data_IF_867306552799
#
_entry.id   IF_867306552799
#
_cell.length_a   1.000
_cell.length_b   1.000
_cell.length_c   1.000
_cell.angle_alpha   90.00
_cell.angle_beta   90.00
_cell.angle_gamma   90.00
#
_symmetry.space_group_name_H-M   'P 1'
#
loop_
_entity.id
_entity.type
_entity.pdbx_description
1 polymer ?
#
# COMPACT_ATOMS: atom_id res chain seq x y z
N UNK A 1 9.64 4.99 -62.88
CA UNK A 1 8.59 4.24 -62.69
C UNK A 1 7.77 4.43 -61.14
N UNK A 2 8.44 4.35 -60.41
CA UNK A 2 7.45 4.03 -59.02
C UNK A 2 6.87 5.18 -58.89
N UNK A 3 7.29 6.19 -59.17
CA UNK A 3 6.46 7.75 -59.15
C UNK A 3 5.06 7.80 -59.84
N UNK A 4 5.25 6.92 -61.29
CA UNK A 4 3.87 7.06 -62.04
C UNK A 4 2.96 5.62 -61.35
N UNK A 5 3.03 4.76 -60.77
CA UNK A 5 2.41 3.43 -60.26
C UNK A 5 1.49 4.17 -58.81
N UNK A 6 2.41 4.64 -57.93
CA UNK A 6 2.02 5.59 -57.10
C UNK A 6 0.58 6.10 -56.81
N UNK A 7 1.14 7.27 -58.64
CA UNK A 7 -0.01 8.16 -58.69
C UNK A 7 -1.28 7.27 -59.54
N UNK A 8 -0.95 6.17 -60.15
CA UNK A 8 -2.23 5.49 -60.90
C UNK A 8 -2.81 4.76 -59.87
N UNK A 9 -2.14 4.63 -58.64
CA UNK A 9 -2.95 3.56 -57.14
C UNK A 9 -3.85 4.50 -56.80
N UNK A 10 -3.07 6.00 -56.36
CA UNK A 10 -4.13 6.67 -55.64
C UNK A 10 -5.65 6.91 -56.48
N UNK A 11 -5.06 7.48 -57.60
CA UNK A 11 -6.16 7.82 -58.93
C UNK A 11 -7.57 6.36 -59.11
N UNK A 12 -6.58 5.35 -58.68
CA UNK A 12 -7.62 3.97 -58.76
C UNK A 12 -8.83 3.79 -57.19
N UNK A 13 -7.63 4.31 -56.07
CA UNK A 13 -8.73 4.55 -54.88
C UNK A 13 -9.75 5.69 -55.15
N UNK A 14 -9.33 6.53 -55.34
CA UNK A 14 -9.74 7.54 -55.72
C UNK A 14 -11.39 7.10 -56.32
N UNK A 15 -11.35 6.27 -57.12
CA UNK A 15 -12.56 5.61 -58.45
C UNK A 15 -13.33 4.79 -57.67
N UNK A 16 -12.64 4.59 -56.39
CA UNK A 16 -13.82 3.13 -55.44
C UNK A 16 -13.74 3.44 -54.03
N UNK A 17 -14.31 5.08 -53.40
CA UNK A 17 -13.79 5.53 -52.57
C UNK A 17 -14.24 4.37 -51.33
N UNK A 18 -15.84 4.14 -51.51
CA UNK A 18 -16.70 3.22 -50.50
C UNK A 18 -15.80 2.05 -50.24
N UNK A 19 -15.54 0.86 -51.51
CA UNK A 19 -14.94 -0.24 -50.96
C UNK A 19 -13.52 0.73 -50.46
N UNK A 20 -12.60 1.28 -50.63
CA UNK A 20 -11.39 1.54 -50.07
C UNK A 20 -11.50 1.58 -48.70
N UNK A 21 -12.60 2.95 -48.08
CA UNK A 21 -12.70 3.31 -47.21
C UNK A 21 -12.84 1.79 -45.84
N UNK A 22 -13.98 1.31 -46.50
CA UNK A 22 -14.57 0.12 -45.88
C UNK A 22 -13.73 -0.85 -45.35
N UNK A 23 -12.53 -1.21 -46.63
CA UNK A 23 -11.34 -2.00 -46.11
C UNK A 23 -10.16 -1.80 -45.51
N UNK A 24 -10.28 -0.37 -44.87
CA UNK A 24 -8.95 0.39 -44.38
C UNK A 24 -9.93 0.54 -42.87
N UNK A 25 -11.52 0.73 -42.94
CA UNK A 25 -11.75 1.08 -41.66
C UNK A 25 -11.82 -0.38 -40.80
N UNK A 26 -11.91 -2.11 -41.45
CA UNK A 26 -12.00 -3.14 -40.95
C UNK A 26 -10.63 -2.91 -40.66
N UNK A 27 -9.35 -2.78 -41.48
CA UNK A 27 -7.76 -2.99 -40.72
C UNK A 27 -7.59 -1.97 -39.21
N UNK A 28 -8.28 -0.99 -39.24
CA UNK A 28 -8.16 -0.11 -38.45
C UNK A 28 -8.84 -0.05 -37.00
N UNK A 29 -10.00 -0.70 -36.97
CA UNK A 29 -11.18 -1.08 -36.08
C UNK A 29 -10.11 -3.00 -35.47
N UNK A 30 -9.64 -4.08 -36.53
CA UNK A 30 -9.07 -4.89 -36.47
C UNK A 30 -7.69 -5.10 -35.48
N UNK A 31 -6.69 -3.81 -36.16
CA UNK A 31 -5.32 -3.70 -35.35
C UNK A 31 -5.90 -2.80 -34.02
N UNK A 32 -6.75 -1.51 -34.41
CA UNK A 32 -7.12 -1.28 -33.08
C UNK A 32 -7.77 -2.08 -31.77
N UNK A 33 -8.04 -2.77 -32.23
CA UNK A 33 -9.19 -4.01 -30.98
C UNK A 33 -7.87 -4.73 -30.41
N UNK A 34 -7.25 -5.43 -31.23
CA UNK A 34 -5.69 -5.83 -30.46
C UNK A 34 -5.09 -5.21 -30.16
N UNK A 35 -4.68 -3.89 -30.53
CA UNK A 35 -3.53 -3.08 -29.40
C UNK A 35 -4.30 -2.98 -28.11
N UNK A 36 -5.48 -2.32 -28.27
CA UNK A 36 -6.86 -2.07 -26.97
C UNK A 36 -6.16 -3.48 -26.19
N UNK A 37 -6.78 -4.54 -26.17
CA UNK A 37 -6.84 -5.99 -25.58
C UNK A 37 -5.67 -6.15 -25.33
N UNK A 38 -4.27 -6.25 -25.62
CA UNK A 38 -2.84 -6.34 -25.48
C UNK A 38 -2.39 -5.39 -24.67
N UNK A 39 -2.97 -4.00 -24.67
CA UNK A 39 -2.29 -3.28 -23.34
C UNK A 39 -3.39 -3.41 -22.44
N UNK A 40 -4.86 -3.48 -22.63
CA UNK A 40 -5.35 -3.42 -21.30
C UNK A 40 -4.86 -4.86 -20.28
N UNK A 41 -4.79 -5.78 -21.21
CA UNK A 41 -4.05 -7.18 -20.33
C UNK A 41 -2.79 -6.80 -19.67
N UNK A 42 -2.06 -6.40 -20.60
CA UNK A 42 -0.21 -6.01 -19.67
C UNK A 42 -0.61 -5.26 -18.47
N UNK A 43 -1.50 -4.00 -18.85
CA UNK A 43 -1.99 -3.21 -17.70
C UNK A 43 -2.38 -3.66 -16.41
N UNK A 44 -3.36 -4.55 -16.74
CA UNK A 44 -4.27 -5.11 -15.61
C UNK A 44 -3.17 -6.27 -15.00
N UNK A 45 -2.20 -7.15 -15.73
CA UNK A 45 -1.06 -8.22 -14.94
C UNK A 45 -0.30 -7.05 -14.39
N UNK A 46 0.02 -5.46 -14.84
CA UNK A 46 1.13 -4.78 -13.92
C UNK A 46 0.28 -4.38 -12.73
N UNK A 47 -0.79 -3.47 -12.83
CA UNK A 47 -1.48 -3.34 -11.18
C UNK A 47 -1.91 -4.76 -10.48
N UNK A 48 -2.16 -5.66 -10.81
CA UNK A 48 -2.33 -7.12 -9.99
C UNK A 48 -0.83 -7.39 -9.50
N UNK A 49 0.14 -7.70 -10.12
CA UNK A 49 1.96 -7.14 -9.48
C UNK A 49 1.94 -6.68 -8.77
N UNK A 50 1.66 -5.23 -9.23
CA UNK A 50 1.90 -3.56 -7.72
C UNK A 50 1.05 -4.20 -6.50
N UNK A 51 -0.24 -4.83 -6.76
CA UNK A 51 -1.05 -4.70 -5.66
C UNK A 51 0.10 -5.56 -4.83
N UNK A 52 0.11 -7.34 -5.40
CA UNK A 52 0.94 -8.10 -4.97
C UNK A 52 2.01 -7.65 -4.33
N UNK A 53 2.96 -7.38 -4.90
CA UNK A 53 4.04 -6.35 -4.66
C UNK A 53 4.29 -5.91 -3.48
N UNK A 54 2.92 -4.76 -3.29
CA UNK A 54 2.20 -4.06 -2.23
C UNK A 54 2.00 -5.14 -0.81
N UNK A 55 1.98 -6.03 -1.20
CA UNK A 55 1.61 -7.29 -0.35
C UNK A 55 2.81 -7.33 0.62
N UNK A 56 3.91 -7.19 0.09
CA UNK A 56 5.58 -8.14 -0.03
C UNK A 56 5.75 -9.60 -0.12
N UNK A 57 5.94 -9.75 -1.08
CA UNK A 57 6.79 -11.14 -1.46
C UNK A 57 7.50 -12.09 0.32
N UNK A 58 7.84 -11.32 0.87
CA UNK A 58 8.80 -11.48 1.85
C UNK A 58 7.94 -11.74 3.22
N UNK A 59 7.29 -11.54 3.33
CA UNK A 59 6.25 -11.00 5.22
C UNK A 59 5.47 -12.01 5.74
N UNK A 60 6.13 -12.55 6.38
CA UNK A 60 5.93 -13.47 6.88
C UNK A 60 4.76 -13.31 8.56
N UNK A 61 3.56 -13.61 8.61
CA UNK A 61 2.90 -12.79 9.94
C UNK A 61 2.43 -14.40 10.41
N UNK A 62 3.04 -13.88 11.86
CA UNK A 62 3.12 -14.75 13.11
C UNK A 62 2.12 -14.18 13.68
N UNK A 63 1.01 -15.10 14.11
CA UNK A 63 -0.55 -14.98 14.90
C UNK A 63 -0.23 -16.37 16.03
N UNK A 64 -0.65 -15.66 17.28
CA UNK A 64 -1.10 -17.22 18.40
C UNK A 64 -2.00 -17.56 17.69
N UNK A 65 -2.62 -19.05 17.68
CA UNK A 65 -3.63 -19.51 17.13
C UNK A 65 -4.70 -19.70 18.18
N UNK A 66 -5.73 -19.67 17.55
CA UNK A 66 -7.02 -19.38 18.32
C UNK A 66 -8.10 -20.92 18.75
N UNK A 67 -7.72 -21.75 19.47
CA UNK A 67 -8.30 -22.75 19.77
C UNK A 67 -9.91 -22.81 19.59
N UNK A 68 -10.43 -23.80 18.69
CA UNK A 68 -12.16 -23.90 18.33
C UNK A 68 -12.66 -24.94 19.10
N UNK A 69 -13.41 -24.75 20.29
CA UNK A 69 -14.36 -25.49 20.36
C UNK A 69 -14.90 -24.84 22.15
N UNK A 70 -15.28 -25.36 22.61
CA UNK A 70 -16.23 -25.23 23.99
C UNK A 70 -15.18 -25.35 25.08
N UNK A 71 -14.88 -23.99 25.84
CA UNK A 71 -13.96 -23.89 26.97
C UNK A 71 -12.38 -23.61 25.74
N UNK A 72 -12.57 -23.09 24.82
CA UNK A 72 -11.42 -22.84 24.33
C UNK A 72 -11.04 -21.30 24.86
N UNK A 73 -9.47 -21.45 24.96
CA UNK A 73 -8.91 -20.31 25.95
C UNK A 73 -8.22 -19.70 24.27
N UNK A 74 -7.72 -18.92 24.34
CA UNK A 74 -6.94 -17.76 22.81
C UNK A 74 -5.59 -18.49 23.89
N UNK A 75 -4.58 -18.66 22.77
CA UNK A 75 -3.19 -19.17 22.76
C UNK A 75 -2.21 -18.40 23.81
N UNK A 76 -1.04 -18.06 24.23
CA UNK A 76 -0.60 -17.70 25.32
C UNK A 76 0.03 -16.16 23.98
N UNK A 77 0.20 -14.93 24.27
CA UNK A 77 0.71 -13.88 23.54
C UNK A 77 2.00 -14.64 23.69
N UNK A 78 2.81 -13.57 22.13
CA UNK A 78 4.06 -14.19 21.89
C UNK A 78 4.60 -12.87 23.22
N UNK A 79 5.57 -13.18 23.64
CA UNK A 79 6.92 -12.17 24.29
C UNK A 79 7.47 -10.99 23.48
N UNK A 80 7.93 -10.01 23.63
CA UNK A 80 9.18 -9.22 22.76
C UNK A 80 10.61 -9.95 22.48
N UNK A 81 10.79 -10.64 23.92
CA UNK A 81 11.91 -11.84 24.07
C UNK A 81 11.96 -12.74 22.91
N UNK A 82 10.94 -13.18 22.07
CA UNK A 82 10.41 -14.44 21.02
C UNK A 82 11.07 -13.43 19.93
N UNK A 83 10.22 -12.43 19.68
CA UNK A 83 10.90 -11.08 18.32
C UNK A 83 12.59 -10.96 18.27
N UNK A 84 13.39 -11.10 19.41
CA UNK A 84 14.85 -10.62 19.31
C UNK A 84 15.39 -11.68 19.33
N UNK A 85 15.02 -13.07 19.75
CA UNK A 85 15.44 -14.67 19.50
C UNK A 85 15.35 -14.82 18.14
N UNK A 86 14.36 -14.46 17.18
CA UNK A 86 13.88 -14.74 16.12
C UNK A 86 15.07 -13.91 15.40
N UNK A 87 15.35 -12.76 15.68
CA UNK A 87 16.17 -11.68 14.80
C UNK A 87 17.54 -11.95 14.95
N UNK A 88 18.17 -12.66 16.22
CA UNK A 88 19.17 -12.85 16.22
C UNK A 88 19.96 -14.61 15.98
N UNK A 89 19.21 -15.16 16.09
CA UNK A 89 18.83 -16.81 15.42
C UNK A 89 18.70 -17.44 14.07
N UNK A 90 17.93 -16.76 13.28
CA UNK A 90 17.54 -17.05 12.21
C UNK A 90 17.89 -16.18 10.84
N UNK A 91 19.37 -16.66 10.31
CA UNK A 91 19.52 -16.17 9.01
C UNK A 91 18.87 -16.03 8.39
N UNK A 92 19.46 -14.84 7.28
CA UNK A 92 18.17 -14.29 5.98
C UNK A 92 16.93 -13.40 6.56
N UNK A 93 16.83 -13.35 7.61
CA UNK A 93 16.01 -12.28 7.79
C UNK A 93 16.88 -10.71 8.19
N UNK A 94 15.21 -9.82 6.98
CA UNK A 94 15.96 -8.91 7.20
C UNK A 94 15.45 -7.59 8.36
N UNK A 95 14.25 -7.93 8.80
CA UNK A 95 14.00 -7.16 10.03
C UNK A 95 12.48 -8.07 10.72
N UNK A 96 12.63 -8.32 11.80
CA UNK A 96 11.55 -8.29 12.43
C UNK A 96 10.93 -7.61 13.70
N UNK A 97 9.38 -7.34 13.67
CA UNK A 97 8.74 -6.38 14.00
C UNK A 97 7.86 -7.19 14.99
N UNK A 98 7.55 -7.23 16.31
CA UNK A 98 6.97 -7.56 17.24
C UNK A 98 5.41 -6.32 17.15
N UNK A 99 4.15 -6.96 16.94
CA UNK A 99 2.79 -5.87 17.28
C UNK A 99 1.59 -6.26 18.01
N UNK A 100 1.39 -5.34 18.69
CA UNK A 100 -0.05 -5.45 19.46
C UNK A 100 -0.61 -4.62 18.77
N UNK A 101 -1.70 -5.43 18.71
CA UNK A 101 -3.19 -4.59 17.78
C UNK A 101 -4.40 -4.08 18.69
N UNK A 102 -4.85 -3.03 18.95
CA UNK A 102 -6.12 -2.41 19.65
C UNK A 102 -6.65 -1.56 18.75
N UNK A 103 -8.28 -1.93 18.84
CA UNK A 103 -8.84 -0.39 18.24
C UNK A 103 -9.99 0.17 19.30
N UNK A 104 -10.12 1.43 18.64
CA UNK A 104 -10.60 2.49 19.62
C UNK A 104 -10.92 3.63 18.99
N UNK A 105 -11.29 4.93 19.41
CA UNK A 105 -11.47 5.88 18.79
C UNK A 105 -10.89 7.24 19.36
N UNK A 106 -10.20 7.52 18.17
CA UNK A 106 -9.01 8.71 18.77
C UNK A 106 -9.94 10.09 17.87
N UNK A 107 -9.35 10.99 19.30
CA UNK A 107 -9.67 12.59 19.36
C UNK A 107 -8.97 13.36 18.90
N UNK A 108 -9.08 14.07 18.35
CA UNK A 108 -7.84 15.68 18.04
C UNK A 108 -9.06 16.87 17.85
N UNK A 109 -9.13 18.13 17.77
CA UNK A 109 -8.95 18.90 17.19
C UNK A 109 -10.33 19.61 17.28
N UNK A 110 -11.09 18.68 18.20
CA UNK A 110 -12.94 18.54 18.36
C UNK A 110 -13.63 17.35 17.66
N UNK A 111 -12.53 16.96 16.98
CA UNK A 111 -13.40 15.79 16.03
C UNK A 111 -12.81 13.99 16.38
N UNK A 112 -13.40 13.09 16.51
CA UNK A 112 -13.09 12.04 16.53
C UNK A 112 -12.85 10.66 15.27
N UNK A 113 -12.77 9.62 15.48
CA UNK A 113 -12.70 8.53 14.50
C UNK A 113 -12.41 7.50 14.70
N UNK A 114 -12.83 6.27 14.36
CA UNK A 114 -12.84 5.04 15.37
C UNK A 114 -11.04 4.51 14.04
N UNK A 115 -10.23 3.63 14.63
CA UNK A 115 -9.21 3.04 13.88
C UNK A 115 -8.59 2.21 14.63
N UNK A 116 -7.65 1.28 14.25
CA UNK A 116 -7.02 0.83 14.57
C UNK A 116 -5.40 1.14 14.90
N UNK A 117 -5.64 0.96 16.51
CA UNK A 117 -4.24 0.98 17.12
C UNK A 117 -2.78 0.07 16.84
N UNK A 118 -1.27 0.19 16.46
CA UNK A 118 -0.46 -0.83 16.33
C UNK A 118 0.69 -0.65 17.44
N UNK A 119 1.10 -1.03 18.17
CA UNK A 119 1.91 -1.21 18.72
C UNK A 119 3.18 -1.78 18.20
N UNK A 120 4.37 -0.88 17.56
CA UNK A 120 5.80 -1.87 17.34
C UNK A 120 6.53 -1.09 17.45
N UNK A 121 7.89 -1.84 17.16
CA UNK A 121 9.40 -0.86 16.93
C UNK A 121 9.29 -0.15 15.63
N UNK A 122 10.22 0.37 15.12
CA UNK A 122 10.88 0.81 13.89
C UNK A 122 10.76 -0.02 12.67
N UNK A 123 11.24 -1.18 13.19
CA UNK A 123 11.46 -2.54 12.46
C UNK A 123 9.56 -2.56 11.27
N UNK A 124 8.57 -2.43 12.00
CA UNK A 124 7.57 -2.27 11.45
C UNK A 124 7.44 -1.65 10.00
N UNK A 125 8.19 -0.62 9.96
CA UNK A 125 8.12 0.19 9.20
C UNK A 125 9.07 -0.06 7.74
N UNK A 126 9.90 -0.82 8.45
CA UNK A 126 11.02 -1.84 7.17
C UNK A 126 10.19 -2.81 6.55
N UNK A 127 9.99 -3.73 7.63
CA UNK A 127 8.85 -5.00 7.05
C UNK A 127 7.33 -5.03 6.18
N UNK A 128 6.59 -3.77 6.45
CA UNK A 128 5.48 -3.31 5.59
C UNK A 128 5.78 -2.21 4.48
N UNK A 129 7.26 -1.93 4.18
CA UNK A 129 7.80 -0.98 3.31
C UNK A 129 7.55 0.27 3.50
N UNK A 130 6.72 0.75 4.99
CA UNK A 130 6.02 2.40 5.03
C UNK A 130 7.29 3.28 5.09
N UNK A 131 7.27 3.87 4.21
CA UNK A 131 7.81 5.23 4.10
C UNK A 131 7.00 6.62 4.64
N UNK A 132 7.77 7.39 5.52
CA UNK A 132 7.50 8.47 6.28
C UNK A 132 7.60 9.29 5.28
N UNK A 133 6.37 9.99 5.25
CA UNK A 133 6.55 11.35 4.00
C UNK A 133 6.80 12.78 5.00
N UNK A 134 6.47 12.99 6.13
CA UNK A 134 6.96 13.95 7.05
C UNK A 134 7.62 13.10 8.87
N UNK A 135 8.09 14.03 9.24
CA UNK A 135 8.55 14.26 10.42
C UNK A 135 9.24 12.69 10.90
N UNK A 136 9.41 11.78 11.77
CA UNK A 136 11.14 10.86 11.82
C UNK A 136 10.07 9.78 12.63
N UNK A 137 10.87 8.68 12.35
CA UNK A 137 10.71 7.36 13.37
C UNK A 137 11.33 7.85 14.87
N UNK A 138 10.74 6.60 15.58
CA UNK A 138 10.94 6.33 16.81
C UNK A 138 12.42 6.58 17.39
N UNK A 139 12.98 7.06 18.64
CA UNK A 139 14.44 6.84 19.01
C UNK A 139 14.31 5.76 19.80
N UNK A 140 15.54 5.30 19.68
CA UNK A 140 15.69 4.16 20.39
C UNK A 140 15.37 4.21 22.15
N UNK A 141 15.80 5.25 22.68
CA UNK A 141 15.46 5.85 23.99
C UNK A 141 13.79 5.78 24.08
N UNK A 142 12.96 6.60 22.79
CA UNK A 142 11.77 6.47 23.14
C UNK A 142 11.06 4.95 23.06
N UNK A 143 11.42 4.41 22.35
CA UNK A 143 11.07 2.85 22.14
C UNK A 143 11.91 1.93 23.63
N UNK A 144 12.58 1.99 24.18
CA UNK A 144 13.36 1.32 25.06
C UNK A 144 12.43 2.14 26.66
N UNK A 145 11.90 3.25 26.30
CA UNK A 145 11.20 3.77 27.48
C UNK A 145 9.61 3.82 27.40
N UNK A 146 9.34 3.35 26.34
CA UNK A 146 7.88 3.27 26.18
C UNK A 146 7.13 4.81 26.21
N UNK A 147 7.72 5.87 25.24
CA UNK A 147 7.01 7.50 25.49
C UNK A 147 6.14 7.19 24.81
N UNK A 148 5.02 8.30 25.00
CA UNK A 148 3.66 8.64 24.46
C UNK A 148 3.84 9.37 23.26
N UNK A 149 4.84 8.63 22.06
CA UNK A 149 4.75 9.33 21.04
C UNK A 149 4.14 8.21 20.12
N UNK A 150 3.46 8.84 18.58
CA UNK A 150 2.50 8.27 17.84
C UNK A 150 3.02 8.70 16.38
N UNK A 151 3.05 8.09 15.16
CA UNK A 151 3.11 7.79 13.77
C UNK A 151 1.53 7.54 13.36
N UNK A 152 1.03 8.77 12.60
CA UNK A 152 -0.46 8.96 11.98
C UNK A 152 -0.59 8.39 10.63
N UNK A 153 -1.13 7.97 10.09
CA UNK A 153 -1.61 7.87 8.92
C UNK A 153 -2.22 8.80 8.12
N UNK A 154 -2.04 8.75 6.36
CA UNK A 154 -2.58 9.98 5.72
C UNK A 154 -4.09 10.12 5.92
N UNK A 155 -5.05 8.71 6.19
CA UNK A 155 -6.26 9.10 6.21
C UNK A 155 -6.95 9.88 7.98
N UNK A 156 -6.65 9.56 8.29
CA UNK A 156 -6.28 10.44 10.39
C UNK A 156 -5.77 11.61 9.54
N UNK A 157 -4.69 11.91 9.34
CA UNK A 157 -4.47 13.40 8.67
C UNK A 157 -5.44 14.47 8.43
N UNK A 158 -6.21 13.42 7.17
CA UNK A 158 -7.60 14.19 6.38
C UNK A 158 -8.30 14.16 7.39
N UNK A 159 -8.92 13.03 8.37
CA UNK A 159 -10.03 13.26 8.87
C UNK A 159 -9.86 13.94 10.00
N UNK A 160 -8.88 14.05 10.84
CA UNK A 160 -8.63 14.92 12.08
C UNK A 160 -8.05 16.55 11.87
N UNK A 161 -7.14 16.38 11.00
CA UNK A 161 -6.57 17.39 10.87
C UNK A 161 -6.74 18.46 9.67
N UNK A 162 -7.94 18.34 8.56
CA UNK A 162 -8.21 18.48 7.11
C UNK A 162 -7.05 18.91 6.22
N UNK A 163 -5.50 17.84 6.45
CA UNK A 163 -4.50 18.29 6.03
C UNK A 163 -3.47 18.98 5.97
N UNK A 164 -3.68 20.15 7.34
CA UNK A 164 -2.74 20.67 8.10
C UNK A 164 -1.52 20.35 7.71
N UNK A 165 -1.02 21.48 7.11
CA UNK A 165 0.37 20.90 6.62
C UNK A 165 1.30 20.93 7.58
N UNK A 166 0.98 21.16 8.96
CA UNK A 166 2.25 21.37 10.13
C UNK A 166 1.02 20.46 11.37
N UNK A 167 1.53 19.60 11.65
CA UNK A 167 1.16 18.69 13.09
C UNK A 167 1.64 17.60 13.82
N UNK A 168 3.07 18.35 13.71
CA UNK A 168 4.32 17.52 14.33
C UNK A 168 4.02 18.40 15.72
N UNK A 169 4.15 17.42 17.09
CA UNK A 169 4.46 17.58 18.39
C UNK A 169 2.80 18.28 18.63
N UNK A 170 1.37 17.95 17.64
CA UNK A 170 0.35 18.09 18.50
C UNK A 170 0.03 16.94 19.03
N UNK A 171 -0.98 17.10 19.80
CA UNK A 171 -1.18 15.96 20.73
C UNK A 171 -2.68 15.18 20.39
N UNK A 172 -2.53 13.62 20.24
CA UNK A 172 -3.46 13.09 19.65
C UNK A 172 -4.07 12.07 20.96
N UNK A 173 -5.11 12.13 21.01
CA UNK A 173 -5.92 11.32 22.44
C UNK A 173 -6.54 9.92 22.09
N UNK A 174 -6.22 8.85 22.73
CA UNK A 174 -6.71 7.30 22.17
C UNK A 174 -6.97 6.69 23.48
N UNK A 175 -8.22 6.57 23.38
CA UNK A 175 -9.14 6.87 24.72
C UNK A 175 -8.75 7.40 26.02
N UNK A 176 -8.16 6.73 26.93
CA UNK A 176 -7.40 7.36 28.15
C UNK A 176 -6.29 7.60 28.00
N UNK A 177 -5.52 7.62 26.86
CA UNK A 177 -3.94 8.09 27.07
C UNK A 177 -3.70 9.17 25.67
N UNK A 178 -2.83 9.82 25.93
CA UNK A 178 -2.61 11.15 24.90
C UNK A 178 -0.93 10.68 24.40
N UNK A 179 -1.07 10.72 22.71
CA UNK A 179 0.50 10.52 22.14
C UNK A 179 0.43 12.05 21.91
N UNK A 180 2.20 12.60 21.56
CA UNK A 180 2.79 13.41 20.66
C UNK A 180 2.75 12.86 19.12
N UNK A 181 2.03 13.73 18.59
CA UNK A 181 2.81 13.40 17.23
C UNK A 181 3.68 13.38 16.24
N UNK A 182 4.69 12.55 16.09
CA UNK A 182 6.26 12.51 15.68
C UNK A 182 5.95 12.10 13.91
N UNK A 183 5.22 12.34 13.54
CA UNK A 183 5.31 11.81 11.96
C UNK A 183 4.19 10.82 11.45
#
# INVERSE_FOLDING_TARGET
MLWNTIWLALRSIRRNLLRSFLTILGIVIGVSAVITMVTLGNGATQAVQNQIAGLGSNLLQVRAGQRMGPGAAPAPSFKVTDATTIAQQIGGIAAVAPEARSAGTVVANGRNWNTSFIGSSNDWLVTGNWQLEQGRAFSEQEQRAGAAVCLIGATLHRELFNNTPDILGEQLRLKSFSCEIVG
#
